data_IF_778126245897
#
_entry.id   IF_778126245897
#
_cell.length_a   1.000
_cell.length_b   1.000
_cell.length_c   1.000
_cell.angle_alpha   90.00
_cell.angle_beta   90.00
_cell.angle_gamma   90.00
#
_symmetry.space_group_name_H-M   'P 1'
#
loop_
_entity.id
_entity.type
_entity.pdbx_description
1 polymer ?
#
# COMPACT_ATOMS: atom_id res chain seq x y z
N UNK A 1 28.65 11.07 -44.68
CA UNK A 1 28.32 9.91 -43.85
C UNK A 1 28.72 11.60 -42.34
N UNK A 2 27.66 12.23 -41.85
CA UNK A 2 27.57 12.75 -40.66
C UNK A 2 27.53 12.08 -39.31
N UNK A 3 28.64 11.87 -38.51
CA UNK A 3 28.44 11.34 -37.27
C UNK A 3 27.92 12.61 -35.72
N UNK A 4 26.38 11.97 -35.43
CA UNK A 4 25.77 12.38 -34.63
C UNK A 4 26.52 12.02 -33.17
N UNK A 5 27.13 13.41 -32.55
CA UNK A 5 27.89 13.32 -31.11
C UNK A 5 26.42 13.25 -30.63
N UNK A 6 26.12 12.26 -29.56
CA UNK A 6 25.37 12.10 -28.73
C UNK A 6 26.13 12.91 -27.46
N UNK A 7 25.35 14.09 -26.74
CA UNK A 7 25.83 15.02 -25.54
C UNK A 7 25.07 13.44 -24.57
N UNK A 8 25.48 13.05 -23.40
CA UNK A 8 24.43 12.50 -22.19
C UNK A 8 23.90 13.61 -21.62
N UNK A 9 22.35 12.87 -21.74
CA UNK A 9 21.00 13.79 -21.46
C UNK A 9 21.68 13.66 -19.54
N UNK A 10 21.59 14.78 -18.86
CA UNK A 10 21.64 15.26 -17.45
C UNK A 10 20.24 15.28 -16.82
N UNK A 11 19.56 13.97 -16.50
CA UNK A 11 19.09 13.97 -15.61
C UNK A 11 18.91 14.74 -14.07
N UNK A 12 18.74 16.11 -14.76
CA UNK A 12 18.36 16.79 -12.92
C UNK A 12 17.12 16.26 -12.22
N UNK A 13 16.95 15.48 -11.18
CA UNK A 13 16.25 14.92 -10.02
C UNK A 13 15.64 16.19 -9.69
N UNK A 14 13.94 16.17 -10.04
CA UNK A 14 13.03 17.26 -9.62
C UNK A 14 13.72 17.52 -7.43
N UNK A 15 14.44 18.42 -7.33
CA UNK A 15 14.13 18.44 -6.08
C UNK A 15 12.85 20.10 -5.42
N UNK A 16 12.08 18.65 -5.21
CA UNK A 16 11.10 19.92 -4.44
C UNK A 16 11.61 19.76 -3.20
N UNK A 17 11.83 21.27 -2.83
CA UNK A 17 12.06 21.64 -1.47
C UNK A 17 11.03 21.63 -0.60
N UNK A 18 10.96 20.34 0.45
CA UNK A 18 10.20 20.75 1.40
C UNK A 18 10.08 21.59 2.58
N UNK A 19 9.29 22.68 2.26
CA UNK A 19 9.39 23.04 3.73
C UNK A 19 7.76 23.80 3.67
N UNK A 20 6.78 22.81 4.15
CA UNK A 20 5.55 23.01 4.27
C UNK A 20 5.42 22.84 5.94
N UNK A 21 6.00 22.87 7.22
CA UNK A 21 5.80 23.14 8.85
C UNK A 21 4.52 23.45 9.18
N UNK A 22 3.21 22.86 8.39
CA UNK A 22 1.93 23.96 9.05
C UNK A 22 1.01 22.82 8.94
N UNK A 23 0.64 21.61 8.59
CA UNK A 23 -0.57 20.65 8.60
C UNK A 23 -1.28 20.28 10.02
N UNK A 24 -1.66 21.36 10.54
CA UNK A 24 -2.44 20.32 11.53
C UNK A 24 -3.97 20.58 11.36
N UNK A 25 -3.93 19.44 10.85
CA UNK A 25 -5.22 18.73 10.95
C UNK A 25 -5.08 17.40 11.03
N UNK A 26 -6.14 16.97 11.73
CA UNK A 26 -5.57 14.99 11.71
C UNK A 26 -5.19 14.52 10.40
N UNK A 27 -3.73 14.29 9.93
CA UNK A 27 -3.50 14.31 8.49
C UNK A 27 -3.75 12.91 8.27
N UNK A 28 -5.08 12.46 7.91
CA UNK A 28 -5.11 11.07 7.41
C UNK A 28 -6.13 12.23 6.67
N UNK A 29 -5.96 12.35 5.05
CA UNK A 29 -5.04 11.37 4.48
C UNK A 29 -3.63 12.03 3.56
N UNK A 30 -2.79 12.08 2.89
CA UNK A 30 -2.16 12.62 1.75
C UNK A 30 -3.14 12.53 0.69
N UNK A 31 -3.68 12.48 0.65
CA UNK A 31 -5.20 12.70 -0.15
C UNK A 31 -5.48 14.35 -0.60
N UNK A 32 -5.27 15.12 -1.51
CA UNK A 32 -5.43 16.26 -2.19
C UNK A 32 -6.67 16.60 -2.23
N UNK A 33 -7.61 15.74 -2.46
CA UNK A 33 -8.88 16.20 -2.27
C UNK A 33 -9.80 15.31 -0.94
N UNK A 34 -10.90 16.27 -0.87
CA UNK A 34 -11.69 15.15 0.06
C UNK A 34 -12.53 14.20 0.08
N UNK A 35 -11.83 13.58 0.77
CA UNK A 35 -12.37 11.75 0.90
C UNK A 35 -12.52 11.33 1.99
N UNK A 36 -13.11 10.13 2.36
CA UNK A 36 -13.58 8.85 3.48
C UNK A 36 -13.04 7.69 2.78
N UNK A 37 -12.88 7.02 3.98
CA UNK A 37 -12.85 5.57 4.19
C UNK A 37 -13.83 4.92 4.18
N UNK A 38 -14.55 3.79 3.65
CA UNK A 38 -15.67 3.02 4.07
C UNK A 38 -15.70 1.39 3.70
N UNK A 39 -16.15 0.60 4.18
CA UNK A 39 -15.93 -0.83 3.73
C UNK A 39 -16.65 -0.65 2.60
N UNK A 40 -16.04 -1.74 2.48
CA UNK A 40 -16.22 -2.54 0.54
C UNK A 40 -16.38 -3.94 0.85
N UNK A 41 -17.49 -4.55 1.61
CA UNK A 41 -17.86 -5.77 1.82
C UNK A 41 -17.85 -6.69 0.89
N UNK A 42 -18.43 -6.22 -0.79
CA UNK A 42 -18.29 -7.11 -1.42
C UNK A 42 -16.94 -7.67 -1.85
N UNK A 43 -15.29 -6.74 -1.96
CA UNK A 43 -14.52 -7.12 -2.17
C UNK A 43 -13.84 -8.26 -1.02
N UNK A 44 -14.19 -8.25 0.82
CA UNK A 44 -14.20 -9.11 1.60
C UNK A 44 -14.08 -8.54 2.90
N UNK A 45 -14.63 -9.22 3.53
CA UNK A 45 -14.28 -8.96 5.02
C UNK A 45 -13.60 -8.02 5.08
N UNK A 46 -13.38 -7.14 6.16
CA UNK A 46 -12.44 -5.76 6.91
C UNK A 46 -11.63 -5.09 6.00
N UNK A 47 -12.45 -5.51 4.45
CA UNK A 47 -11.61 -4.42 3.10
C UNK A 47 -12.54 -3.13 3.46
N UNK A 48 -11.50 -2.39 2.84
CA UNK A 48 -12.17 -0.61 3.06
C UNK A 48 -11.73 -0.23 1.23
N UNK A 49 -13.02 1.08 1.16
CA UNK A 49 -11.96 1.60 -0.29
C UNK A 49 -12.06 3.29 0.37
N UNK A 50 -11.16 3.86 -0.76
CA UNK A 50 -11.56 5.60 -0.37
C UNK A 50 -12.49 5.89 -1.80
N UNK A 51 -13.15 6.77 -1.07
CA UNK A 51 -14.66 7.58 -1.36
C UNK A 51 -14.72 8.81 -1.54
N UNK A 52 -14.92 9.38 -3.11
CA UNK A 52 -14.89 10.89 -2.70
C UNK A 52 -15.80 11.76 -1.81
N UNK A 53 -15.72 12.59 -1.18
CA UNK A 53 -16.53 13.33 -0.60
C UNK A 53 -17.54 14.29 -1.32
N UNK A 54 -16.77 14.58 -2.48
CA UNK A 54 -17.17 16.05 -3.26
C UNK A 54 -17.07 15.49 -4.97
N UNK A 55 -17.00 16.08 -5.52
CA UNK A 55 -17.09 15.88 -7.49
C UNK A 55 -15.47 16.61 -7.07
N UNK A 56 -14.87 15.32 -8.34
CA UNK A 56 -13.32 15.73 -8.55
C UNK A 56 -12.99 15.89 -10.10
N UNK A 57 -12.94 17.16 -10.60
CA UNK A 57 -12.82 16.85 -11.57
C UNK A 57 -11.51 16.03 -12.36
N UNK A 58 -11.63 15.86 -13.67
CA UNK A 58 -10.62 15.12 -14.36
C UNK A 58 -9.32 16.17 -14.16
N UNK A 59 -7.79 14.99 -14.62
CA UNK A 59 -6.86 15.74 -14.56
C UNK A 59 -6.21 16.11 -13.33
N UNK A 60 -6.98 15.90 -11.87
CA UNK A 60 -6.72 16.15 -10.53
C UNK A 60 -5.83 15.61 -9.65
N UNK A 61 -4.62 16.07 -9.03
CA UNK A 61 -3.84 15.27 -8.61
C UNK A 61 -4.45 15.10 -7.33
N UNK A 62 -4.69 13.87 -6.99
CA UNK A 62 -5.76 13.70 -5.76
C UNK A 62 -4.98 12.71 -4.85
N UNK A 63 -3.34 12.52 -5.00
CA UNK A 63 -2.92 11.98 -4.17
C UNK A 63 -0.76 12.66 -4.24
N UNK A 64 -0.30 12.55 -3.00
CA UNK A 64 0.89 12.96 -3.33
C UNK A 64 2.00 12.10 -2.26
N UNK A 65 3.30 11.62 -2.99
CA UNK A 65 3.92 10.66 -2.26
C UNK A 65 4.64 11.38 -1.08
N UNK A 66 4.41 10.56 0.25
CA UNK A 66 4.89 11.47 1.31
C UNK A 66 5.73 10.84 1.73
N UNK A 67 6.84 11.13 2.69
CA UNK A 67 7.98 10.06 3.71
C UNK A 67 7.38 9.49 4.64
N UNK A 68 5.87 9.08 4.79
CA UNK A 68 5.14 7.99 5.22
C UNK A 68 5.24 6.57 4.71
N UNK A 69 5.56 6.50 3.56
CA UNK A 69 5.94 5.30 2.39
C UNK A 69 6.94 4.68 2.88
N UNK A 70 7.14 3.44 3.38
CA UNK A 70 8.16 2.86 4.14
C UNK A 70 8.43 1.81 2.71
N UNK A 71 9.77 2.06 2.41
CA UNK A 71 10.52 1.48 1.62
C UNK A 71 11.31 0.02 2.15
N UNK A 72 11.28 -1.11 2.20
CA UNK A 72 12.05 -2.16 2.58
C UNK A 72 12.33 -3.05 1.98
N UNK A 73 14.06 -2.96 1.47
CA UNK A 73 14.61 -4.10 0.84
C UNK A 73 13.76 -5.19 0.88
N UNK A 74 14.13 -6.39 -0.45
CA UNK A 74 13.90 -7.24 0.00
C UNK A 74 14.38 -8.79 0.32
N UNK A 75 15.57 -8.55 1.03
CA UNK A 75 16.16 -8.94 2.09
C UNK A 75 15.82 -9.04 3.25
N UNK A 76 15.60 -7.60 3.63
CA UNK A 76 15.21 -7.36 4.86
C UNK A 76 13.48 -7.24 5.32
N UNK A 77 13.09 -7.57 4.23
CA UNK A 77 11.36 -8.08 4.37
C UNK A 77 11.08 -8.55 5.50
N UNK A 78 11.86 -9.69 5.18
CA UNK A 78 11.38 -11.29 5.82
C UNK A 78 11.55 -10.78 7.72
N UNK A 79 13.12 -10.10 7.89
CA UNK A 79 13.58 -9.37 8.98
C UNK A 79 12.17 -8.32 10.08
N UNK A 80 11.98 -7.82 8.98
CA UNK A 80 11.32 -6.70 9.10
C UNK A 80 9.62 -7.00 9.70
N UNK A 81 9.09 -7.82 8.98
CA UNK A 81 8.00 -8.66 9.81
C UNK A 81 8.00 -9.16 10.62
N UNK A 82 9.25 -9.89 10.90
CA UNK A 82 9.42 -10.72 12.42
C UNK A 82 9.24 -9.60 13.39
N UNK A 83 10.17 -8.95 13.08
CA UNK A 83 10.21 -7.57 14.26
C UNK A 83 9.29 -6.69 14.40
N UNK A 84 8.24 -5.90 13.44
CA UNK A 84 7.12 -4.94 13.61
C UNK A 84 6.29 -5.45 13.73
N UNK A 85 5.80 -6.84 12.94
CA UNK A 85 4.47 -7.30 12.92
C UNK A 85 4.17 -8.65 14.03
N UNK A 86 5.21 -9.31 14.33
CA UNK A 86 5.07 -10.45 14.98
C UNK A 86 5.50 -10.50 16.58
N UNK A 87 6.79 -9.16 16.74
CA UNK A 87 7.39 -9.13 18.32
C UNK A 87 6.53 -7.81 18.45
N UNK A 88 5.23 -8.12 19.53
CA UNK A 88 4.82 -7.22 20.91
C UNK A 88 3.59 -7.67 21.54
N UNK A 89 4.23 -9.13 22.70
CA UNK A 89 3.53 -9.71 23.46
C UNK A 89 3.95 -10.21 24.68
N UNK A 90 5.26 -9.88 24.68
CA UNK A 90 6.03 -10.60 25.65
C UNK A 90 7.55 -9.54 26.58
N UNK A 91 6.94 -8.55 27.35
CA UNK A 91 7.43 -7.75 27.91
C UNK A 91 6.26 -7.62 29.28
N UNK A 92 6.17 -8.89 30.31
CA UNK A 92 6.26 -9.06 31.30
C UNK A 92 6.52 -10.19 32.00
N UNK A 93 7.58 -9.96 32.78
CA UNK A 93 7.87 -11.33 33.22
C UNK A 93 7.08 -11.27 34.82
N UNK A 94 6.19 -12.09 35.04
CA UNK A 94 5.78 -13.21 35.88
C UNK A 94 5.15 -14.65 35.80
N UNK A 95 6.27 -15.25 36.41
CA UNK A 95 5.91 -16.99 36.59
C UNK A 95 4.38 -17.11 36.91
N UNK A 96 3.57 -17.69 36.58
CA UNK A 96 2.76 -19.04 37.01
C UNK A 96 2.39 -19.91 35.97
N UNK A 97 2.94 -21.25 36.43
CA UNK A 97 2.66 -22.32 35.44
C UNK A 97 1.17 -22.71 35.62
N UNK A 98 0.01 -22.59 34.65
CA UNK A 98 -1.21 -23.28 35.04
C UNK A 98 -1.52 -23.54 33.34
N UNK A 99 -2.05 -24.61 33.35
CA UNK A 99 -2.53 -25.53 31.75
C UNK A 99 -3.42 -24.33 30.66
N UNK A 100 -3.34 -22.99 30.89
CA UNK A 100 -4.20 -22.28 30.37
C UNK A 100 -3.50 -21.47 29.14
N UNK A 101 -2.50 -21.95 28.96
CA UNK A 101 -0.95 -21.53 28.45
C UNK A 101 -1.82 -21.62 26.37
N UNK A 102 -1.94 -23.26 26.29
CA UNK A 102 -1.86 -23.37 25.09
C UNK A 102 -3.25 -22.78 23.79
N UNK A 103 -4.31 -21.90 24.99
CA UNK A 103 -5.41 -21.64 23.94
C UNK A 103 -4.61 -20.23 23.66
N UNK A 104 -4.10 -19.51 24.72
CA UNK A 104 -3.65 -18.29 24.35
C UNK A 104 -2.16 -18.18 22.86
N UNK A 105 -1.59 -19.13 22.87
CA UNK A 105 -0.31 -19.47 21.60
C UNK A 105 -1.29 -19.54 20.64
N UNK A 106 -2.29 -19.95 20.42
CA UNK A 106 -3.10 -20.53 19.37
C UNK A 106 -4.21 -19.51 19.03
N UNK A 107 -4.45 -18.68 19.31
CA UNK A 107 -4.65 -17.66 19.35
C UNK A 107 -3.70 -16.61 19.19
N UNK A 108 -3.24 -15.94 19.71
CA UNK A 108 -1.61 -15.40 19.46
C UNK A 108 -0.63 -15.27 17.63
N UNK A 109 -1.24 -16.66 17.14
CA UNK A 109 -0.41 -17.51 16.28
C UNK A 109 -1.53 -16.69 15.09
N UNK A 110 -2.84 -16.34 14.83
CA UNK A 110 -3.59 -15.89 14.39
C UNK A 110 -3.51 -14.88 14.17
N UNK A 111 -3.74 -14.01 15.00
CA UNK A 111 -4.07 -12.96 15.31
C UNK A 111 -2.08 -12.28 14.67
N UNK A 112 -1.44 -12.84 14.53
CA UNK A 112 0.07 -12.34 13.72
C UNK A 112 -0.37 -13.01 12.52
N UNK A 113 -0.55 -14.12 12.02
CA UNK A 113 -0.83 -13.93 10.39
C UNK A 113 -1.86 -13.61 9.84
N UNK A 114 -2.98 -12.81 10.54
CA UNK A 114 -3.79 -11.76 10.01
C UNK A 114 -2.88 -10.59 9.53
N UNK A 115 -2.64 -10.37 10.71
CA UNK A 115 -1.71 -8.81 11.04
C UNK A 115 -0.78 -8.82 9.49
N UNK A 116 0.37 -9.70 9.43
CA UNK A 116 1.14 -10.31 8.17
C UNK A 116 0.33 -9.93 6.84
N UNK A 117 -0.92 -10.76 6.86
CA UNK A 117 -2.02 -10.99 5.98
C UNK A 117 -2.09 -9.68 5.32
N UNK A 118 -2.92 -9.00 6.58
CA UNK A 118 -3.17 -7.28 6.38
C UNK A 118 -1.86 -6.13 5.59
N UNK A 119 -0.75 -6.82 6.42
CA UNK A 119 0.23 -5.86 5.81
C UNK A 119 0.86 -6.04 4.35
N UNK A 120 0.99 -7.21 3.97
CA UNK A 120 1.45 -7.77 2.57
C UNK A 120 0.16 -7.21 1.41
N UNK A 121 -1.46 -7.37 1.35
CA UNK A 121 -2.30 -6.43 1.15
C UNK A 121 -2.14 -5.13 1.11
N UNK A 122 -1.27 -4.45 1.75
CA UNK A 122 -1.71 -2.89 1.88
C UNK A 122 0.05 -2.14 1.03
N UNK A 123 0.43 -3.14 0.78
CA UNK A 123 1.90 -2.78 0.12
C UNK A 123 2.02 -3.47 -1.23
N UNK A 124 2.87 -2.98 -1.98
CA UNK A 124 3.20 -3.33 -3.45
C UNK A 124 4.97 -3.03 -3.72
N UNK A 125 4.93 -3.09 -4.93
CA UNK A 125 6.41 -3.15 -5.46
C UNK A 125 5.97 -2.44 -6.88
N UNK A 126 6.93 -1.31 -7.32
CA UNK A 126 6.74 -0.44 -7.85
C UNK A 126 7.65 -1.13 -9.24
N UNK A 127 7.48 -0.92 -10.63
CA UNK A 127 8.04 -1.52 -11.70
C UNK A 127 9.13 -0.98 -12.05
N UNK A 128 9.66 -0.09 -11.66
CA UNK A 128 11.07 0.48 -11.98
C UNK A 128 12.04 0.45 -10.76
N UNK A 129 11.51 -0.15 -9.47
CA UNK A 129 12.70 -0.54 -8.27
C UNK A 129 11.84 -1.81 -7.79
N UNK A 130 11.95 -3.00 -8.54
CA UNK A 130 11.52 -4.21 -8.50
C UNK A 130 12.20 -5.02 -7.18
N UNK A 131 13.32 -4.52 -6.23
CA UNK A 131 13.91 -4.81 -5.07
C UNK A 131 13.56 -4.39 -3.83
N UNK A 132 12.42 -3.58 -4.15
CA UNK A 132 11.81 -3.04 -2.90
C UNK A 132 10.24 -2.96 -2.60
N UNK A 133 10.31 -3.25 -1.19
CA UNK A 133 8.53 -3.67 -0.95
C UNK A 133 8.21 -1.99 -0.17
N UNK A 134 7.34 -1.71 -0.82
CA UNK A 134 6.27 -0.42 -0.29
C UNK A 134 5.23 -0.31 0.14
N UNK A 135 5.09 -0.26 1.66
CA UNK A 135 3.72 -0.10 2.10
C UNK A 135 3.77 1.12 3.05
N UNK A 136 2.61 1.55 3.11
CA UNK A 136 1.93 2.77 4.07
C UNK A 136 1.04 2.50 5.04
N UNK A 137 1.36 2.32 6.14
CA UNK A 137 0.41 1.77 6.99
C UNK A 137 0.02 3.37 7.97
N UNK A 138 0.43 4.03 7.75
CA UNK A 138 -0.24 5.56 8.13
C UNK A 138 -1.05 6.39 7.45
N UNK A 139 -1.03 5.86 6.27
CA UNK A 139 -1.43 6.74 5.12
C UNK A 139 -3.09 6.32 4.51
N UNK A 140 -3.99 6.72 4.08
CA UNK A 140 -5.11 6.12 3.47
C UNK A 140 -4.81 5.43 2.17
N UNK A 141 -4.22 5.98 1.61
CA UNK A 141 -3.78 5.67 0.29
C UNK A 141 -3.92 4.07 -0.22
N UNK A 142 -3.78 3.08 0.83
CA UNK A 142 -3.76 1.53 1.30
C UNK A 142 -5.04 1.16 1.27
N UNK A 143 -5.79 1.64 1.02
CA UNK A 143 -7.06 1.41 0.53
C UNK A 143 -7.70 2.01 -0.44
N UNK A 144 -7.20 2.59 -1.34
CA UNK A 144 -7.56 2.21 -3.02
C UNK A 144 -7.50 0.74 -3.12
N UNK A 145 -8.72 0.68 -4.33
CA UNK A 145 -8.96 -0.63 -4.54
C UNK A 145 -8.41 -0.57 -5.67
N UNK A 146 -8.06 -1.75 -6.73
CA UNK A 146 -8.38 -2.04 -7.91
C UNK A 146 -9.82 -2.13 -8.66
N UNK A 147 -9.84 -1.55 -9.75
CA UNK A 147 -10.45 -1.35 -11.08
C UNK A 147 -10.18 -1.95 -12.41
N UNK A 148 -10.47 -2.83 -13.26
CA UNK A 148 -10.57 -3.26 -14.45
C UNK A 148 -10.85 -1.65 -15.18
N UNK A 149 -11.66 -0.70 -15.01
CA UNK A 149 -12.05 1.06 -15.69
C UNK A 149 -12.28 1.38 -14.47
N UNK A 150 -10.67 1.97 -14.52
CA UNK A 150 -10.01 2.71 -13.06
C UNK A 150 -10.44 4.45 -13.23
N UNK A 151 -10.58 4.94 -12.18
CA UNK A 151 -10.68 6.31 -12.46
C UNK A 151 -10.11 7.15 -11.52
N UNK A 152 -8.86 6.59 -11.62
CA UNK A 152 -7.34 7.30 -11.03
C UNK A 152 -6.43 6.50 -12.01
N UNK A 153 -5.36 7.46 -11.99
CA UNK A 153 -3.89 6.79 -12.87
C UNK A 153 -2.46 7.37 -11.89
N UNK A 154 -1.49 6.89 -11.94
CA UNK A 154 -0.43 7.39 -11.47
C UNK A 154 -0.47 8.92 -11.35
N UNK A 155 -0.80 9.79 -12.03
CA UNK A 155 -0.37 11.50 -12.62
C UNK A 155 -1.68 12.12 -12.05
N UNK A 156 -2.90 11.15 -11.66
CA UNK A 156 -4.12 11.85 -11.22
C UNK A 156 -5.18 11.40 -11.60
N UNK A 157 -7.03 12.00 -11.37
CA UNK A 157 -7.85 11.71 -12.34
C UNK A 157 -8.14 11.43 -13.63
N UNK A 158 -8.83 9.89 -14.20
CA UNK A 158 -8.97 10.16 -15.60
C UNK A 158 -9.77 10.56 -15.86
N UNK A 159 -10.63 11.20 -15.22
CA UNK A 159 -12.21 12.01 -15.31
C UNK A 159 -12.78 12.30 -14.06
N UNK A 160 -14.16 13.20 -14.73
CA UNK A 160 -14.71 13.25 -13.31
C UNK A 160 -15.06 12.36 -12.29
N UNK A 161 -15.06 12.28 -11.39
CA UNK A 161 -15.57 11.78 -10.38
C UNK A 161 -16.28 11.88 -9.21
N UNK A 162 -17.61 11.45 -9.36
CA UNK A 162 -18.46 11.77 -8.40
C UNK A 162 -18.54 12.23 -7.03
N UNK A 163 -19.02 12.95 -6.19
CA UNK A 163 -19.23 12.48 -5.02
C UNK A 163 -19.72 11.62 -4.69
N UNK A 164 -19.14 10.32 -3.61
CA UNK A 164 -19.87 9.40 -2.92
C UNK A 164 -19.06 8.02 -4.23
N UNK A 165 -18.61 8.55 -5.03
CA UNK A 165 -18.16 7.33 -5.57
C UNK A 165 -16.53 6.74 -5.59
N UNK A 166 -16.23 5.70 -5.44
CA UNK A 166 -15.08 5.46 -5.24
C UNK A 166 -13.98 5.26 -6.00
N UNK A 167 -12.71 5.52 -5.56
CA UNK A 167 -11.75 5.85 -5.98
C UNK A 167 -10.81 4.73 -6.42
N UNK A 168 -10.30 4.21 -7.60
CA UNK A 168 -9.71 3.13 -8.12
C UNK A 168 -9.07 3.38 -8.86
N UNK A 169 -7.77 2.22 -8.83
CA UNK A 169 -6.82 2.21 -9.38
C UNK A 169 -6.40 0.94 -10.68
N UNK A 170 -6.01 0.56 -11.48
CA UNK A 170 -5.36 -0.35 -12.00
C UNK A 170 -3.84 -1.17 -11.49
N UNK A 171 -3.82 -1.89 -10.81
CA UNK A 171 -2.54 -2.56 -9.92
C UNK A 171 -2.07 -3.19 -11.11
N UNK A 172 -2.58 -3.86 -12.11
CA UNK A 172 -1.55 -4.09 -13.58
C UNK A 172 -0.33 -3.41 -13.90
N UNK A 173 -0.15 -2.35 -13.74
CA UNK A 173 1.28 -1.81 -13.78
C UNK A 173 2.01 -1.65 -13.02
N UNK A 174 1.67 -2.49 -11.52
CA UNK A 174 2.74 -3.09 -10.38
C UNK A 174 3.70 -3.93 -10.83
N UNK A 175 4.95 -3.56 -9.83
CA UNK A 175 5.88 -5.13 -9.97
C UNK A 175 5.61 -6.14 -9.34
N UNK A 176 5.97 -7.46 -10.08
CA UNK A 176 5.51 -8.38 -9.75
C UNK A 176 6.89 -9.38 -9.47
N UNK A 177 7.90 -9.59 -9.10
CA UNK A 177 9.05 -10.04 -9.20
C UNK A 177 8.92 -11.07 -8.05
N UNK A 178 9.27 -12.04 -8.38
CA UNK A 178 9.23 -13.61 -8.05
C UNK A 178 8.90 -13.60 -6.60
N UNK A 179 10.44 -12.84 -5.75
CA UNK A 179 9.99 -13.16 -4.47
C UNK A 179 9.07 -12.44 -3.40
N UNK A 180 8.30 -11.07 -4.03
CA UNK A 180 7.12 -11.14 -3.43
C UNK A 180 6.10 -12.18 -3.83
N UNK A 181 6.01 -12.01 -5.04
CA UNK A 181 4.56 -13.50 -5.04
C UNK A 181 5.01 -15.07 -4.17
N UNK A 182 6.50 -15.00 -4.06
CA UNK A 182 6.66 -16.23 -2.72
C UNK A 182 6.23 -15.90 -1.35
N UNK A 183 6.51 -14.78 -1.21
CA UNK A 183 6.28 -14.30 0.52
C UNK A 183 5.05 -13.89 0.23
N UNK A 184 3.98 -13.57 -0.68
CA UNK A 184 2.40 -13.65 -0.73
C UNK A 184 2.02 -14.98 -0.14
N UNK A 185 2.10 -15.75 -1.13
CA UNK A 185 1.95 -17.10 -1.16
C UNK A 185 2.08 -17.87 0.20
N UNK A 186 3.03 -17.29 0.82
CA UNK A 186 3.45 -17.79 2.24
C UNK A 186 2.34 -18.20 2.89
N UNK A 187 1.40 -16.31 3.04
CA UNK A 187 0.45 -15.73 4.05
C UNK A 187 -1.00 -16.30 3.16
N UNK A 188 -1.02 -16.47 1.85
CA UNK A 188 -2.28 -16.85 1.33
C UNK A 188 -2.78 -15.58 0.86
N UNK A 189 -1.83 -14.46 0.50
CA UNK A 189 -2.20 -13.21 -0.09
C UNK A 189 -2.01 -13.14 -1.49
N UNK A 190 -3.06 -12.32 -2.04
CA UNK A 190 -2.52 -12.11 -3.86
C UNK A 190 -1.78 -11.10 -3.45
N UNK A 191 -0.53 -10.63 -4.62
CA UNK A 191 0.13 -9.64 -4.67
C UNK A 191 -1.00 -8.75 -5.65
N UNK A 192 -0.77 -7.70 -6.03
CA UNK A 192 -2.17 -6.49 -6.57
C UNK A 192 -1.79 -6.66 -7.91
N UNK A 193 -0.69 -7.40 -8.49
CA UNK A 193 -0.94 -7.60 -10.01
C UNK A 193 -2.02 -8.86 -9.96
N UNK A 194 -1.27 -10.15 -9.36
CA UNK A 194 -2.13 -11.44 -9.58
C UNK A 194 -3.97 -10.75 -9.18
N UNK A 195 -4.21 -9.90 -8.44
CA UNK A 195 -5.55 -9.30 -8.21
C UNK A 195 -6.06 -8.48 -9.75
N UNK A 196 -5.61 -8.08 -10.22
CA UNK A 196 -5.96 -7.20 -11.69
C UNK A 196 -5.54 -8.24 -12.46
N UNK A 197 -4.96 -9.47 -12.33
CA UNK A 197 -5.08 -10.48 -13.50
C UNK A 197 -6.11 -11.34 -13.80
N UNK A 198 -6.69 -11.12 -12.21
CA UNK A 198 -7.57 -12.28 -11.88
C UNK A 198 -9.41 -11.15 -11.98
N UNK A 199 -9.07 -9.83 -11.89
CA UNK A 199 -10.28 -9.11 -12.37
C UNK A 199 -10.24 -8.63 -13.94
N UNK A 200 -9.47 -9.12 -14.59
CA UNK A 200 -9.82 -9.23 -16.11
C UNK A 200 -10.17 -9.99 -16.60
N UNK A 201 -10.66 -11.73 -16.14
CA UNK A 201 -11.22 -12.81 -17.13
C UNK A 201 -12.31 -12.42 -17.02
#
# INVERSE_FOLDING_TARGET
>A
MALFERDPVSVSSPQDSDDDDALLFPTLPAFLCPVEIRETPSIGPGHNGVFALVDIPSDTKFWKWTNRVHQIHKDDLHHYIQQNIIIDKDVQPQQSFDDKATIGIIEAGRDDEEAIRIFLRQGFVLPNDPDVFCTNSTDAGRFMNHSPTPNCGPDGTLRLIKAGEELTMNYGFHGNPQWYQDICAQYGVLTERQVAELASK
#
